data_IF_828154431700
#
_entry.id   IF_828154431700
#
_cell.length_a   1.000
_cell.length_b   1.000
_cell.length_c   1.000
_cell.angle_alpha   90.00
_cell.angle_beta   90.00
_cell.angle_gamma   90.00
#
_symmetry.space_group_name_H-M   'P 1'
#
loop_
_entity.id
_entity.type
_entity.pdbx_description
1 polymer ?
#
# COMPACT_ATOMS: atom_id res chain seq x y z
N UNK A 1 10.50 -10.84 44.18
CA UNK A 1 9.31 -11.33 43.18
C UNK A 1 8.78 -9.64 42.67
N UNK A 2 8.07 -8.80 43.57
CA UNK A 2 7.61 -7.26 42.47
C UNK A 2 8.96 -6.62 41.98
N UNK A 3 10.17 -6.54 42.26
CA UNK A 3 10.58 -5.69 41.64
C UNK A 3 11.69 -6.67 40.41
N UNK A 4 11.77 -8.06 40.70
CA UNK A 4 12.13 -8.59 39.58
C UNK A 4 11.28 -8.74 37.95
N UNK A 5 9.94 -8.53 38.45
CA UNK A 5 9.04 -8.64 37.61
C UNK A 5 8.28 -7.04 37.01
N UNK A 6 9.14 -6.05 37.98
CA UNK A 6 9.21 -4.72 37.06
C UNK A 6 10.28 -4.65 36.38
N UNK A 7 11.25 -5.22 36.47
CA UNK A 7 12.59 -5.35 35.72
C UNK A 7 12.77 -5.78 34.34
N UNK A 8 12.04 -7.11 34.75
CA UNK A 8 10.99 -7.78 33.43
C UNK A 8 10.45 -6.82 32.44
N UNK A 9 9.18 -6.00 32.63
CA UNK A 9 8.39 -5.63 31.96
C UNK A 9 9.30 -3.77 31.55
N UNK A 10 9.86 -3.52 32.83
CA UNK A 10 11.16 -2.16 31.62
C UNK A 10 12.22 -2.74 30.43
N UNK A 11 12.50 -3.91 30.77
CA UNK A 11 13.64 -4.43 29.67
C UNK A 11 12.57 -4.43 28.37
N UNK A 12 11.42 -5.01 28.78
CA UNK A 12 10.23 -5.78 27.06
C UNK A 12 9.89 -4.24 26.70
N UNK A 13 9.68 -3.65 27.40
CA UNK A 13 9.40 -1.97 27.21
C UNK A 13 10.34 -1.28 26.41
N UNK A 14 11.69 -0.86 27.20
CA UNK A 14 12.97 -0.33 26.43
C UNK A 14 13.05 -1.16 24.68
N UNK A 15 12.89 -2.51 24.92
CA UNK A 15 13.22 -3.41 23.71
C UNK A 15 11.58 -3.01 22.51
N UNK A 16 11.04 -2.80 22.66
CA UNK A 16 9.67 -2.47 22.27
C UNK A 16 10.01 -0.88 22.12
N UNK A 17 10.36 0.15 22.67
CA UNK A 17 10.58 1.62 21.94
C UNK A 17 11.65 1.39 21.46
N UNK A 18 12.59 1.05 21.80
CA UNK A 18 14.04 0.63 21.07
C UNK A 18 13.55 0.37 18.94
N UNK A 19 12.65 -0.76 19.40
CA UNK A 19 12.34 -1.33 17.86
C UNK A 19 11.62 -0.13 16.94
N UNK A 20 10.40 0.67 18.01
CA UNK A 20 9.65 1.52 17.07
C UNK A 20 10.32 2.42 16.13
N UNK A 21 11.78 2.69 16.61
CA UNK A 21 12.98 3.85 16.05
C UNK A 21 13.21 3.13 14.10
N UNK A 22 12.68 1.88 14.13
CA UNK A 22 13.19 1.87 12.57
C UNK A 22 12.09 2.00 12.08
N UNK A 23 11.89 2.65 11.00
CA UNK A 23 11.18 3.65 10.50
C UNK A 23 11.64 2.90 8.67
N UNK A 24 10.11 1.89 8.32
CA UNK A 24 10.20 1.80 6.53
C UNK A 24 10.28 2.95 5.95
N UNK A 25 10.70 3.00 4.45
CA UNK A 25 10.30 3.61 3.68
C UNK A 25 9.31 3.76 3.11
N UNK A 26 8.45 5.10 3.42
CA UNK A 26 6.87 5.23 2.90
C UNK A 26 6.93 4.98 1.50
N UNK A 27 5.66 4.78 0.84
CA UNK A 27 5.24 4.97 -0.59
C UNK A 27 5.00 6.27 -0.92
N UNK A 28 6.29 6.84 -1.58
CA UNK A 28 5.70 8.37 -1.50
C UNK A 28 6.45 8.82 -2.58
N UNK A 29 6.18 9.45 -3.49
CA UNK A 29 7.09 9.53 -4.77
C UNK A 29 7.14 11.07 -5.49
N UNK A 30 8.17 12.08 -6.02
CA UNK A 30 7.74 13.07 -6.24
C UNK A 30 7.13 13.59 -7.71
N UNK A 31 6.43 12.48 -7.84
CA UNK A 31 5.70 12.73 -9.36
C UNK A 31 3.97 12.51 -8.79
N UNK A 32 3.51 13.96 -9.71
CA UNK A 32 1.94 13.75 -9.55
C UNK A 32 1.09 12.67 -10.06
N UNK A 33 0.74 12.13 -8.85
CA UNK A 33 -0.44 11.03 -9.02
C UNK A 33 -1.88 11.04 -9.98
N UNK A 34 -1.24 11.41 -11.08
CA UNK A 34 -2.39 11.40 -12.56
C UNK A 34 -3.28 10.71 -12.27
N UNK A 35 -4.26 10.60 -11.73
CA UNK A 35 -5.42 9.62 -11.64
C UNK A 35 -6.01 9.63 -12.44
N UNK A 36 -5.87 8.31 -13.52
CA UNK A 36 -6.58 7.44 -14.16
C UNK A 36 -8.01 7.71 -14.46
N UNK A 37 -8.57 7.13 -14.00
CA UNK A 37 -9.93 7.71 -13.48
C UNK A 37 -10.52 8.91 -13.63
N UNK A 38 -9.46 10.09 -12.99
CA UNK A 38 -10.16 11.10 -13.07
C UNK A 38 -10.31 11.81 -14.10
N UNK A 39 -9.72 10.98 -15.04
CA UNK A 39 -9.11 11.92 -16.43
C UNK A 39 -9.71 11.61 -17.46
N UNK A 40 -10.22 10.03 -17.59
CA UNK A 40 -11.49 9.58 -18.49
C UNK A 40 -12.78 9.81 -18.25
N UNK A 41 -13.12 10.32 -16.73
CA UNK A 41 -14.21 10.90 -16.42
C UNK A 41 -14.40 12.01 -15.61
N UNK A 42 -15.25 12.28 -15.86
CA UNK A 42 -15.81 13.64 -14.85
C UNK A 42 -16.48 13.11 -13.33
N UNK A 43 -15.67 13.51 -12.58
CA UNK A 43 -16.13 13.10 -11.45
C UNK A 43 -16.70 14.26 -10.36
N UNK A 44 -17.57 14.02 -10.04
CA UNK A 44 -18.17 14.82 -8.59
C UNK A 44 -16.97 14.77 -7.49
N UNK A 45 -16.80 16.04 -6.62
CA UNK A 45 -15.32 16.35 -6.29
C UNK A 45 -15.77 15.64 -4.65
N UNK A 46 -17.09 14.84 -4.18
CA UNK A 46 -17.56 13.76 -3.07
C UNK A 46 -16.80 12.66 -3.39
N UNK A 47 -17.17 12.46 -4.50
CA UNK A 47 -16.80 10.73 -4.95
C UNK A 47 -15.20 10.80 -5.38
N UNK A 48 -14.48 12.39 -5.53
CA UNK A 48 -12.82 12.22 -5.78
C UNK A 48 -12.15 11.87 -4.33
N UNK A 49 -12.53 12.31 -3.26
CA UNK A 49 -12.57 11.68 -2.02
C UNK A 49 -12.10 10.80 -1.85
N UNK A 50 -13.42 9.90 -2.33
CA UNK A 50 -13.57 8.27 -2.25
C UNK A 50 -12.61 7.37 -2.98
N UNK A 51 -12.59 8.40 -3.88
CA UNK A 51 -11.99 7.11 -4.60
C UNK A 51 -10.13 7.54 -4.38
N UNK A 52 -9.62 8.43 -4.05
CA UNK A 52 -8.05 8.50 -3.17
C UNK A 52 -8.18 7.92 -2.04
N UNK A 53 -9.13 7.88 -1.16
CA UNK A 53 -9.06 7.01 -0.08
C UNK A 53 -9.29 5.74 0.03
N UNK A 54 -9.84 5.36 -0.99
CA UNK A 54 -10.20 3.57 -1.08
C UNK A 54 -9.49 3.00 -1.84
N UNK A 55 -9.07 3.55 -3.13
CA UNK A 55 -8.11 2.90 -4.45
C UNK A 55 -6.80 3.84 -4.40
N UNK A 56 -6.88 4.86 -4.69
CA UNK A 56 -5.33 5.47 -4.23
C UNK A 56 -4.18 5.20 -3.31
N UNK A 57 -4.60 5.65 -2.62
CA UNK A 57 -3.83 5.51 -1.14
C UNK A 57 -3.37 4.13 -1.10
N UNK A 58 -3.45 2.89 -1.56
CA UNK A 58 -3.22 1.69 -1.97
C UNK A 58 -2.65 1.26 -3.35
N UNK A 59 -3.57 1.82 -4.11
CA UNK A 59 -3.19 1.18 -5.67
C UNK A 59 -2.17 2.09 -6.78
N UNK A 60 -1.57 3.47 -6.13
CA UNK A 60 -0.78 4.44 -6.47
C UNK A 60 0.66 4.47 -5.66
N UNK A 61 1.50 5.43 -6.75
CA UNK A 61 2.52 5.63 -5.90
C UNK A 61 2.88 6.83 -4.75
N UNK A 62 1.89 7.40 -4.73
CA UNK A 62 1.64 8.26 -3.08
C UNK A 62 0.91 7.49 -2.42
N UNK A 63 0.70 7.14 -0.93
CA UNK A 63 -0.40 7.03 0.28
C UNK A 63 -0.06 8.08 1.38
N UNK A 64 -1.55 8.08 1.23
CA UNK A 64 -1.53 9.37 2.46
C UNK A 64 -1.61 7.97 3.96
N UNK A 65 -0.69 7.93 4.57
CA UNK A 65 -0.63 7.30 5.60
C UNK A 65 -1.54 7.39 6.66
N UNK A 66 -2.29 6.46 7.32
CA UNK A 66 -2.85 7.02 8.26
C UNK A 66 -2.18 6.73 9.60
N UNK A 67 -2.90 7.28 10.70
CA UNK A 67 -1.79 7.97 11.80
C UNK A 67 -1.12 6.60 12.35
N UNK A 68 -1.89 5.29 12.50
CA UNK A 68 -1.45 4.03 12.79
C UNK A 68 -0.96 3.32 12.10
N UNK A 69 0.32 3.66 10.88
CA UNK A 69 0.60 3.67 10.28
C UNK A 69 2.09 3.89 10.71
N UNK A 70 2.13 4.32 11.86
CA UNK A 70 3.98 4.57 12.84
C UNK A 70 3.79 3.82 13.89
N UNK A 71 3.19 2.80 14.08
CA UNK A 71 3.41 1.78 14.91
C UNK A 71 3.63 0.72 14.51
N UNK A 72 4.80 0.09 14.64
CA UNK A 72 5.30 -1.23 14.77
C UNK A 72 4.45 -2.60 15.23
N UNK A 73 4.18 -3.43 15.02
CA UNK A 73 4.78 -3.86 13.57
C UNK A 73 3.08 -3.65 12.39
N UNK A 74 2.33 -2.85 12.94
CA UNK A 74 1.05 -2.39 11.86
C UNK A 74 2.09 -1.92 10.88
N UNK A 75 2.91 -1.25 10.61
CA UNK A 75 3.67 -0.28 9.61
C UNK A 75 4.28 -1.32 8.05
N UNK A 76 4.92 -2.14 8.85
CA UNK A 76 5.04 -3.33 8.39
C UNK A 76 4.38 -4.03 7.46
N UNK A 77 3.47 -4.92 8.01
CA UNK A 77 1.93 -4.93 7.32
C UNK A 77 1.56 -4.46 6.16
N UNK A 78 1.04 -3.14 6.38
CA UNK A 78 0.60 -1.96 6.38
C UNK A 78 1.81 -1.98 4.18
N UNK A 79 2.76 -1.43 4.44
CA UNK A 79 3.80 -1.32 3.22
C UNK A 79 3.45 -2.56 2.55
N UNK A 80 4.09 -3.28 3.28
CA UNK A 80 3.90 -5.05 2.47
C UNK A 80 2.26 -5.48 1.98
N UNK A 81 1.66 -4.63 2.50
CA UNK A 81 0.26 -4.95 1.34
C UNK A 81 0.22 -3.87 0.44
N UNK A 82 0.55 -2.58 0.38
CA UNK A 82 0.28 -1.74 -0.37
C UNK A 82 1.39 -2.23 -1.50
N UNK A 83 2.70 -2.42 -0.97
CA UNK A 83 3.59 -2.93 -1.90
C UNK A 83 2.98 -3.82 -3.12
N UNK A 84 2.53 -5.15 -2.15
CA UNK A 84 1.82 -6.55 -2.84
C UNK A 84 0.39 -6.26 -3.85
N UNK A 85 -0.39 -4.80 -3.66
CA UNK A 85 -1.13 -5.10 -4.32
C UNK A 85 -0.83 -3.90 -5.52
N UNK A 86 -0.16 -2.78 -5.42
CA UNK A 86 0.42 -2.33 -6.38
C UNK A 86 0.69 -3.17 -7.74
N UNK A 87 1.61 -4.47 -7.27
CA UNK A 87 2.08 -5.30 -8.59
C UNK A 87 0.75 -5.71 -9.37
N UNK A 88 -0.47 -5.73 -8.87
CA UNK A 88 -1.11 -5.91 -9.88
C UNK A 88 -2.40 -5.00 -10.55
N UNK A 89 -1.92 -3.86 -9.94
CA UNK A 89 -2.69 -2.56 -10.40
C UNK A 89 -2.03 -1.33 -9.46
N UNK A 90 -0.91 -0.73 -10.59
CA UNK A 90 -0.96 0.84 -10.20
C UNK A 90 -1.36 2.18 -11.18
N UNK A 91 -2.21 2.94 -10.84
CA UNK A 91 -2.97 4.13 -11.21
C UNK A 91 -2.05 4.97 -11.31
N UNK A 92 -0.93 4.82 -10.66
CA UNK A 92 0.35 6.02 -11.21
C UNK A 92 0.71 5.64 -12.29
N UNK A 93 1.30 4.43 -13.06
CA UNK A 93 1.65 4.10 -14.05
C UNK A 93 0.51 3.30 -15.15
N UNK A 94 -0.76 3.27 -15.18
CA UNK A 94 -1.74 2.42 -15.45
C UNK A 94 -1.89 2.89 -17.10
N UNK A 95 -1.31 4.19 -17.16
CA UNK A 95 -1.09 4.45 -18.94
C UNK A 95 -0.13 3.79 -19.59
N UNK A 96 1.34 4.09 -18.95
CA UNK A 96 2.54 3.15 -18.80
C UNK A 96 2.45 1.74 -20.03
N UNK A 97 1.43 1.32 -18.79
CA UNK A 97 1.62 -0.49 -18.74
C UNK A 97 0.34 -0.37 -19.65
N UNK A 98 -0.62 0.19 -20.33
CA UNK A 98 -0.97 -0.22 -21.65
C UNK A 98 -0.17 0.30 -22.44
N UNK A 99 0.51 1.46 -22.54
CA UNK A 99 1.37 1.32 -23.93
C UNK A 99 2.18 0.64 -24.28
N UNK A 100 2.69 0.25 -23.47
CA UNK A 100 4.18 -1.03 -23.69
C UNK A 100 3.50 -2.59 -23.36
N UNK A 101 2.37 -3.14 -23.10
CA UNK A 101 1.88 -4.22 -23.10
C UNK A 101 0.57 -4.29 -24.14
N UNK A 102 -0.05 -2.99 -24.36
CA UNK A 102 -1.59 -3.35 -25.22
C UNK A 102 -2.78 -3.57 -24.18
N UNK A 103 -3.77 -3.06 -24.27
CA UNK A 103 -4.70 -3.39 -23.79
C UNK A 103 -5.18 -4.88 -23.46
N UNK A 104 -4.99 -5.63 -24.83
CA UNK A 104 -5.16 -6.85 -24.86
C UNK A 104 -4.86 -8.05 -24.02
N UNK A 105 -3.33 -7.68 -24.05
CA UNK A 105 -1.97 -7.93 -23.33
C UNK A 105 -2.07 -7.91 -22.27
N UNK A 106 -2.44 -6.73 -21.65
CA UNK A 106 -2.58 -6.39 -20.18
C UNK A 106 -4.13 -7.10 -19.57
N UNK A 107 -4.92 -7.37 -19.92
CA UNK A 107 -5.81 -8.26 -19.86
C UNK A 107 -5.92 -9.43 -19.95
N UNK A 108 -4.80 -10.47 -20.65
CA UNK A 108 -4.65 -11.69 -20.98
C UNK A 108 -3.85 -11.90 -19.54
N UNK A 109 -2.72 -11.03 -19.19
CA UNK A 109 -1.85 -11.53 -18.38
C UNK A 109 -1.90 -10.96 -16.60
N UNK A 110 -3.45 -10.64 -16.66
CA UNK A 110 -4.31 -10.33 -15.73
C UNK A 110 -5.06 -11.78 -14.95
N UNK A 111 -6.02 -11.94 -16.57
CA UNK A 111 -6.68 -13.71 -16.26
C UNK A 111 -5.70 -14.36 -16.35
N UNK A 112 -4.02 -14.82 -17.08
CA UNK A 112 -3.75 -15.73 -16.40
C UNK A 112 -2.95 -16.11 -14.98
N UNK A 113 -2.89 -14.70 -14.49
CA UNK A 113 -2.41 -14.31 -13.14
C UNK A 113 -3.33 -14.97 -12.34
N UNK A 114 -5.13 -14.08 -12.15
CA UNK A 114 -6.01 -14.91 -11.45
C UNK A 114 -5.93 -16.57 -11.53
N UNK A 115 -5.92 -16.95 -12.46
CA UNK A 115 -6.18 -18.48 -13.00
C UNK A 115 -5.24 -19.23 -12.35
N UNK A 116 -3.95 -18.56 -11.95
CA UNK A 116 -2.73 -19.23 -11.18
C UNK A 116 -3.13 -18.90 -10.10
N UNK A 117 -4.03 -18.29 -9.49
CA UNK A 117 -4.22 -18.13 -7.77
C UNK A 117 -5.66 -19.08 -7.42
N UNK A 118 -5.97 -19.34 -8.60
CA UNK A 118 -7.13 -20.71 -8.40
C UNK A 118 -6.91 -22.02 -8.53
N UNK A 119 -5.46 -22.09 -8.94
CA UNK A 119 -4.93 -23.45 -8.54
C UNK A 119 -5.31 -23.69 -6.66
N UNK A 120 -5.48 -24.64 -6.03
CA UNK A 120 -5.92 -24.93 -5.03
C UNK A 120 -4.51 -25.58 -4.25
N UNK A 121 -2.93 -24.92 -4.47
CA UNK A 121 -2.17 -25.25 -4.45
C UNK A 121 -1.25 -24.49 -3.91
#
# INVERSE_FOLDING_TARGET
MKTTLLMEIIILLVVFITFQFFRLEKNKSDGSTENYITKGYTIPADVQGIITTSCYDCHSNNTNYPLYSEIHPITWWLNSHIKTRKTQVNFSEFDRELSELGIQEFVNRKLIRESKLLDPF
#
